data_IF_180040307773
#
_entry.id   IF_180040307773
#
_cell.length_a   1.000
_cell.length_b   1.000
_cell.length_c   1.000
_cell.angle_alpha   90.00
_cell.angle_beta   90.00
_cell.angle_gamma   90.00
#
_symmetry.space_group_name_H-M   'P 1'
#
loop_
_entity.id
_entity.type
_entity.pdbx_description
1 polymer ?
#
# COMPACT_ATOMS: atom_id res chain seq x y z
N UNK A 1 22.95 62.53 11.17
CA UNK A 1 22.88 62.15 10.28
C UNK A 1 22.27 60.83 10.41
N UNK A 2 21.52 60.32 10.22
CA UNK A 2 20.98 58.59 11.03
C UNK A 2 20.31 58.05 9.72
N UNK A 3 21.42 56.69 9.79
CA UNK A 3 21.71 55.69 8.63
C UNK A 3 20.69 54.79 9.12
N UNK A 4 19.13 54.77 8.13
CA UNK A 4 18.37 53.49 8.64
C UNK A 4 18.88 52.31 7.76
N UNK A 5 19.61 51.21 8.25
CA UNK A 5 19.87 49.74 7.94
C UNK A 5 18.30 48.81 7.27
N UNK A 6 17.90 48.96 6.10
CA UNK A 6 16.74 48.19 6.02
C UNK A 6 17.17 46.83 5.91
N UNK A 7 16.95 45.64 6.66
CA UNK A 7 17.49 44.25 6.16
C UNK A 7 16.39 43.61 5.61
N UNK A 8 16.41 43.89 4.44
CA UNK A 8 15.49 42.72 3.61
C UNK A 8 15.42 40.93 4.14
N UNK A 9 14.30 40.84 4.55
CA UNK A 9 14.39 39.40 4.88
C UNK A 9 14.27 38.78 3.49
N UNK A 10 15.18 37.94 2.85
CA UNK A 10 14.47 37.30 1.40
C UNK A 10 13.99 35.81 1.92
N UNK A 11 12.60 35.91 2.13
CA UNK A 11 11.58 34.61 2.56
C UNK A 11 11.85 33.78 1.27
N UNK A 12 12.95 32.39 1.42
CA UNK A 12 13.57 31.35 0.76
C UNK A 12 11.87 30.51 0.59
N UNK A 13 11.35 30.85 -0.52
CA UNK A 13 9.74 30.03 -0.80
C UNK A 13 10.80 28.68 -1.49
N UNK A 14 10.89 27.97 0.00
CA UNK A 14 10.93 26.26 -1.07
C UNK A 14 10.36 25.88 -1.76
N UNK A 15 10.16 26.07 -3.13
CA UNK A 15 9.45 25.68 -4.00
C UNK A 15 8.97 23.79 -3.60
N UNK A 16 8.09 23.71 -3.21
CA UNK A 16 7.52 22.45 -3.35
C UNK A 16 7.97 21.71 -4.62
N UNK A 17 8.90 21.14 -4.65
CA UNK A 17 9.07 20.12 -5.85
C UNK A 17 8.01 18.59 -5.84
N UNK A 18 7.11 18.97 -6.58
CA UNK A 18 5.77 18.55 -6.92
C UNK A 18 6.30 16.57 -6.70
N UNK A 19 5.96 16.28 -5.42
CA UNK A 19 6.48 14.64 -4.99
C UNK A 19 6.07 13.64 -5.76
N UNK A 20 6.65 13.43 -6.74
CA UNK A 20 5.97 11.95 -7.80
C UNK A 20 5.92 10.97 -7.45
N UNK A 21 5.02 10.54 -7.26
CA UNK A 21 4.53 8.72 -6.51
C UNK A 21 4.31 8.07 -7.62
N UNK A 22 4.91 7.01 -7.17
CA UNK A 22 4.67 5.31 -8.25
C UNK A 22 3.86 4.75 -7.29
N UNK A 23 2.58 3.78 -7.71
CA UNK A 23 1.47 3.67 -7.45
C UNK A 23 1.84 1.64 -7.83
N UNK A 24 2.11 1.20 -6.92
CA UNK A 24 2.85 -0.44 -7.14
C UNK A 24 1.22 -1.23 -6.83
N UNK A 25 0.85 -2.17 -7.77
CA UNK A 25 -0.43 -2.95 -7.60
C UNK A 25 -0.01 -4.24 -7.68
N UNK A 26 0.61 -5.24 -6.98
CA UNK A 26 0.58 -6.52 -7.29
C UNK A 26 -0.55 -7.16 -7.13
N UNK A 27 -0.54 -8.34 -8.01
CA UNK A 27 -2.00 -9.27 -8.91
C UNK A 27 -1.26 -10.58 -8.94
N UNK A 28 -2.46 -11.08 -8.42
CA UNK A 28 -2.21 -12.36 -8.39
C UNK A 28 -3.60 -13.20 -8.59
N UNK A 29 -4.03 -13.75 -10.43
CA UNK A 29 -5.67 -14.47 -10.28
C UNK A 29 -6.16 -13.01 -10.21
N UNK A 30 -6.48 -12.15 -10.58
CA UNK A 30 -7.63 -10.80 -10.33
C UNK A 30 -7.82 -10.49 -11.40
N UNK A 31 -7.85 -11.77 -12.57
CA UNK A 31 -8.53 -11.30 -13.64
C UNK A 31 -10.42 -10.38 -13.42
N UNK A 32 -10.61 -10.10 -14.50
CA UNK A 32 -12.07 -9.25 -13.94
C UNK A 32 -12.33 -8.49 -12.46
N UNK A 33 -11.00 -8.11 -12.04
CA UNK A 33 -11.07 -7.12 -10.45
C UNK A 33 -10.14 -6.00 -11.07
N UNK A 34 -9.25 -6.23 -11.74
CA UNK A 34 -7.85 -5.54 -11.44
C UNK A 34 -8.60 -4.18 -11.88
N UNK A 35 -9.55 -4.39 -13.19
CA UNK A 35 -9.52 -2.73 -13.65
C UNK A 35 -10.53 -2.17 -12.46
N UNK A 36 -11.19 -2.45 -11.45
CA UNK A 36 -12.17 -1.71 -10.71
C UNK A 36 -10.64 -0.87 -10.05
N UNK A 37 -9.86 -1.39 -9.47
CA UNK A 37 -8.53 -0.62 -9.51
C UNK A 37 -7.78 0.52 -9.99
N UNK A 38 -7.50 0.10 -10.63
CA UNK A 38 -7.31 0.71 -11.97
C UNK A 38 -7.61 2.04 -12.24
N UNK A 39 -8.80 1.69 -12.69
CA UNK A 39 -9.62 3.00 -13.30
C UNK A 39 -9.81 4.17 -12.12
N UNK A 40 -9.61 4.16 -11.07
CA UNK A 40 -9.58 5.17 -10.44
C UNK A 40 -8.49 5.84 -10.20
N UNK A 41 -7.15 4.88 -9.68
CA UNK A 41 -6.00 5.04 -9.48
C UNK A 41 -5.59 5.97 -10.99
N UNK A 42 -5.61 5.44 -12.26
CA UNK A 42 -5.06 6.49 -13.15
C UNK A 42 -6.18 7.56 -13.47
N UNK A 43 -7.42 7.68 -12.95
CA UNK A 43 -7.81 9.12 -12.85
C UNK A 43 -7.57 10.03 -11.80
N UNK A 44 -6.51 9.97 -11.15
CA UNK A 44 -5.98 10.98 -10.28
C UNK A 44 -4.79 11.58 -10.67
N UNK A 45 -4.54 13.04 -10.67
CA UNK A 45 -3.60 13.74 -11.33
C UNK A 45 -2.49 14.02 -10.09
N UNK A 46 -2.54 13.27 -9.12
CA UNK A 46 -1.21 13.26 -8.29
C UNK A 46 -0.38 12.11 -8.02
N UNK A 47 -0.26 10.90 -9.26
CA UNK A 47 0.17 9.97 -9.60
C UNK A 47 0.98 10.41 -10.46
N UNK A 48 2.49 9.82 -10.57
CA UNK A 48 3.26 10.03 -11.88
C UNK A 48 3.36 8.92 -12.33
N UNK A 49 3.26 7.46 -12.06
CA UNK A 49 3.27 6.57 -12.57
C UNK A 49 2.78 5.02 -12.01
N UNK A 50 1.79 4.15 -12.85
CA UNK A 50 1.17 2.78 -12.49
C UNK A 50 1.57 1.93 -12.57
N UNK A 51 2.14 0.79 -11.76
CA UNK A 51 3.00 -0.25 -12.13
C UNK A 51 2.10 -1.73 -11.48
N UNK A 52 1.63 -2.12 -12.24
CA UNK A 52 0.98 -3.67 -11.99
C UNK A 52 2.22 -4.84 -12.11
N UNK A 53 2.42 -5.50 -11.35
CA UNK A 53 3.12 -6.67 -11.09
C UNK A 53 2.59 -7.90 -10.69
N UNK A 54 2.42 -8.48 -11.79
CA UNK A 54 1.50 -9.49 -12.44
C UNK A 54 2.25 -11.14 -11.43
N UNK A 55 2.26 -11.77 -10.42
CA UNK A 55 2.96 -12.26 -9.74
C UNK A 55 2.77 -13.61 -10.33
N UNK A 56 2.73 -14.07 -11.62
CA UNK A 56 2.91 -15.33 -12.31
C UNK A 56 1.48 -15.87 -12.20
N UNK A 57 0.50 -14.84 -12.77
CA UNK A 57 -0.61 -15.59 -12.62
C UNK A 57 -0.93 -16.58 -13.70
N UNK A 58 -1.76 -17.08 -13.77
CA UNK A 58 -2.70 -18.76 -14.41
C UNK A 58 -4.08 -17.94 -15.47
N UNK A 59 -4.72 -16.82 -15.41
CA UNK A 59 -5.63 -16.40 -15.89
C UNK A 59 -5.09 -14.80 -16.25
N UNK A 60 -6.24 -14.00 -16.84
CA UNK A 60 -5.93 -12.89 -17.80
C UNK A 60 -5.45 -11.83 -17.22
N UNK A 61 -5.02 -11.93 -15.96
CA UNK A 61 -4.54 -10.31 -15.04
C UNK A 61 -4.08 -9.64 -15.73
N UNK A 62 -2.79 -10.76 -16.30
CA UNK A 62 -1.65 -9.34 -16.85
C UNK A 62 -2.06 -8.32 -18.19
N UNK A 63 -2.80 -9.23 -18.81
CA UNK A 63 -3.82 -9.31 -20.36
C UNK A 63 -4.67 -7.82 -20.03
N UNK A 64 -5.37 -8.18 -19.30
CA UNK A 64 -6.42 -7.28 -18.67
C UNK A 64 -5.36 -5.91 -18.24
N UNK A 65 -4.64 -6.11 -17.46
CA UNK A 65 -3.81 -4.92 -16.86
C UNK A 65 -2.89 -4.29 -17.90
N UNK A 66 -2.57 -4.88 -18.93
CA UNK A 66 -2.08 -4.19 -20.09
C UNK A 66 -2.77 -3.40 -20.94
N UNK A 67 -3.88 -3.59 -21.18
CA UNK A 67 -5.18 -3.02 -21.71
C UNK A 67 -5.74 -1.31 -21.10
N UNK A 68 -4.53 -1.15 -20.25
CA UNK A 68 -4.94 0.21 -19.54
C UNK A 68 -3.21 0.28 -19.54
N UNK A 69 -3.00 1.98 -19.27
CA UNK A 69 -1.98 3.00 -19.36
C UNK A 69 -0.94 2.82 -18.09
N UNK A 70 -0.67 1.79 -18.07
CA UNK A 70 -0.18 1.17 -16.91
C UNK A 70 1.36 0.46 -17.60
N UNK A 71 2.52 0.62 -16.52
CA UNK A 71 3.85 -0.68 -16.83
C UNK A 71 3.56 -1.96 -16.21
N UNK A 72 3.27 -2.96 -16.89
CA UNK A 72 3.13 -4.47 -16.40
C UNK A 72 4.39 -5.00 -16.29
N UNK A 73 4.86 -5.67 -15.16
CA UNK A 73 5.67 -6.33 -14.79
C UNK A 73 5.32 -8.24 -14.33
N UNK A 74 5.98 -8.79 -15.20
CA UNK A 74 5.81 -10.05 -15.01
C UNK A 74 6.54 -10.99 -14.54
N UNK A 75 6.09 -11.32 -13.18
CA UNK A 75 7.29 -12.32 -12.43
C UNK A 75 6.56 -13.87 -13.45
N UNK A 76 7.90 -14.71 -13.58
CA UNK A 76 7.80 -16.18 -13.99
C UNK A 76 7.11 -17.31 -13.16
N UNK A 77 6.81 -17.08 -11.94
CA UNK A 77 5.95 -17.63 -10.78
C UNK A 77 5.57 -16.98 -10.10
N UNK A 78 4.79 -17.54 -9.18
CA UNK A 78 4.12 -17.07 -8.12
C UNK A 78 5.55 -17.14 -6.55
N UNK A 79 5.40 -15.78 -6.77
CA UNK A 79 6.68 -15.59 -5.35
C UNK A 79 6.51 -14.76 -4.34
N UNK A 80 4.84 -14.59 -4.48
CA UNK A 80 4.00 -14.19 -3.63
C UNK A 80 4.29 -12.59 -3.61
N UNK A 81 3.02 -11.64 -2.50
CA UNK A 81 3.37 -10.40 -2.57
C UNK A 81 4.25 -9.76 -2.17
N UNK A 82 4.88 -10.02 -0.94
CA UNK A 82 5.98 -9.04 -0.72
C UNK A 82 7.03 -8.49 -1.82
N UNK A 83 7.00 -10.08 -2.63
CA UNK A 83 8.15 -10.35 -4.13
C UNK A 83 7.84 -9.65 -5.00
N UNK A 84 6.56 -9.86 -5.44
CA UNK A 84 5.63 -8.90 -6.26
C UNK A 84 6.32 -7.18 -5.87
N UNK A 85 5.58 -6.57 -4.77
CA UNK A 85 6.04 -5.25 -4.05
C UNK A 85 7.23 -5.09 -4.40
N UNK A 86 8.17 -6.15 -4.06
CA UNK A 86 9.82 -5.51 -4.88
C UNK A 86 10.17 -5.57 -5.75
N UNK A 87 9.47 -6.35 -7.28
CA UNK A 87 9.63 -5.92 -7.74
C UNK A 87 9.20 -4.80 -8.86
N UNK A 88 7.67 -4.73 -7.95
CA UNK A 88 7.42 -3.06 -8.18
C UNK A 88 8.17 -2.19 -8.11
N UNK A 89 8.68 -1.97 -7.19
CA UNK A 89 9.90 -1.01 -6.03
C UNK A 89 10.76 -0.85 -6.92
N UNK A 90 11.37 -1.82 -7.37
CA UNK A 90 12.62 -1.84 -8.51
C UNK A 90 12.35 -1.73 -9.91
N UNK A 91 11.03 -1.14 -10.02
CA UNK A 91 10.41 -1.16 -11.67
C UNK A 91 10.49 0.04 -11.79
N UNK A 92 10.08 0.88 -10.02
CA UNK A 92 9.90 2.75 -9.75
C UNK A 92 10.63 3.45 -10.23
N UNK A 93 10.36 4.66 -11.30
CA UNK A 93 10.81 6.08 -11.30
C UNK A 93 11.28 6.45 -10.26
N UNK A 94 10.39 6.23 -9.18
CA UNK A 94 10.28 7.41 -8.24
C UNK A 94 10.91 6.93 -6.38
N UNK A 95 10.62 7.71 -5.58
CA UNK A 95 11.38 7.49 -3.80
C UNK A 95 9.93 7.23 -3.37
N UNK A 96 8.79 7.52 -3.68
CA UNK A 96 7.61 7.52 -2.69
C UNK A 96 6.50 6.29 -3.60
N UNK A 97 5.83 5.64 -2.90
CA UNK A 97 4.89 4.32 -3.33
C UNK A 97 3.62 4.38 -2.65
N UNK A 98 2.86 4.01 -3.22
CA UNK A 98 1.67 3.88 -3.28
C UNK A 98 1.53 2.72 -3.10
N UNK A 99 0.96 1.95 -2.59
CA UNK A 99 1.04 -0.07 -2.67
C UNK A 99 -0.48 0.16 -2.62
N UNK A 100 -1.36 -0.78 -3.43
CA UNK A 100 -2.34 -1.08 -3.13
C UNK A 100 -3.42 -2.31 -3.42
N UNK A 101 -3.64 -2.75 -3.25
CA UNK A 101 -4.35 -4.42 -3.38
C UNK A 101 -4.93 -4.68 -4.51
N UNK A 102 -5.02 -5.82 -5.27
CA UNK A 102 -5.55 -5.39 -7.11
C UNK A 102 -7.11 -6.08 -6.70
N UNK A 103 -7.64 -6.44 -5.35
CA UNK A 103 -8.86 -7.07 -5.68
C UNK A 103 -9.56 -5.74 -4.51
N UNK A 104 -9.49 -4.65 -4.63
CA UNK A 104 -9.94 -3.62 -3.93
C UNK A 104 -11.59 -3.59 -4.77
N UNK A 105 -12.70 -3.55 -3.61
CA UNK A 105 -13.51 -3.33 -4.28
C UNK A 105 -14.43 -1.59 -3.47
N UNK A 106 -14.90 -0.75 -4.19
CA UNK A 106 -15.62 0.55 -4.14
C UNK A 106 -14.19 1.47 -3.74
N UNK A 107 -12.87 1.31 -4.15
CA UNK A 107 -11.97 1.94 -4.71
C UNK A 107 -12.44 3.37 -5.39
N UNK A 108 -12.77 4.24 -5.16
CA UNK A 108 -12.40 5.95 -6.07
C UNK A 108 -11.10 6.81 -5.84
N UNK A 109 -11.84 7.50 -6.53
CA UNK A 109 -10.58 8.57 -7.25
C UNK A 109 -9.95 9.84 -5.74
N UNK A 110 -10.84 9.41 -4.81
CA UNK A 110 -11.02 10.66 -3.89
C UNK A 110 -10.40 9.74 -2.72
N UNK A 111 -10.28 8.71 -2.16
CA UNK A 111 -9.24 7.90 -1.35
C UNK A 111 -7.94 7.56 -1.80
N UNK A 112 -7.77 7.82 -3.15
CA UNK A 112 -6.30 7.65 -3.64
C UNK A 112 -5.75 8.94 -3.11
N UNK A 113 -6.46 10.30 -3.72
CA UNK A 113 -5.89 11.70 -3.32
C UNK A 113 -5.98 11.38 -2.01
N UNK A 114 -6.97 11.46 -1.10
CA UNK A 114 -6.91 11.42 0.36
C UNK A 114 -5.65 11.13 0.89
N UNK A 115 -5.39 9.74 0.26
CA UNK A 115 -3.81 9.11 0.36
C UNK A 115 -2.59 10.20 0.57
N UNK A 116 -3.29 10.26 -1.05
CA UNK A 116 -1.84 11.44 -1.16
C UNK A 116 -1.68 12.58 -0.50
N UNK A 117 -2.82 13.17 -0.30
CA UNK A 117 -2.76 14.91 -0.22
C UNK A 117 -2.19 14.19 1.57
N UNK A 118 -2.62 13.67 2.61
CA UNK A 118 -2.61 12.94 3.92
C UNK A 118 -0.80 13.13 3.84
N UNK A 119 0.04 12.58 3.17
CA UNK A 119 1.22 12.21 3.12
C UNK A 119 2.13 13.05 3.06
N UNK A 120 1.12 13.99 1.83
CA UNK A 120 2.44 15.21 0.85
C UNK A 120 2.38 16.22 2.19
N UNK A 121 1.56 16.99 2.75
CA UNK A 121 0.97 17.96 3.59
C UNK A 121 1.43 17.66 4.61
N UNK A 122 1.54 16.76 6.00
CA UNK A 122 2.05 16.39 6.81
C UNK A 122 3.04 16.02 6.82
N UNK A 123 4.29 15.43 6.07
CA UNK A 123 5.44 15.16 6.11
C UNK A 123 5.65 14.07 6.86
N UNK A 124 4.64 12.88 6.88
CA UNK A 124 4.65 11.49 7.35
C UNK A 124 6.13 10.71 6.96
N UNK A 125 6.12 9.66 7.78
CA UNK A 125 6.77 8.40 6.96
C UNK A 125 5.81 7.42 6.46
N UNK A 126 4.78 7.52 6.67
CA UNK A 126 3.78 6.63 6.28
C UNK A 126 2.51 6.93 6.48
N UNK A 127 1.56 6.89 5.10
CA UNK A 127 0.24 6.65 5.67
C UNK A 127 -0.25 5.39 5.21
N UNK A 128 -1.16 4.73 6.00
CA UNK A 128 -1.76 3.19 5.91
C UNK A 128 -3.54 3.83 5.97
N UNK A 129 -4.37 3.04 4.38
CA UNK A 129 -5.82 3.49 4.29
C UNK A 129 -6.25 2.23 5.22
N UNK A 130 -7.03 2.33 5.64
CA UNK A 130 -7.72 1.71 6.76
C UNK A 130 -9.74 1.18 6.38
N UNK A 131 -9.70 0.16 6.35
CA UNK A 131 -11.41 0.59 5.97
C UNK A 131 -12.20 0.74 6.99
N UNK A 132 -13.04 1.60 6.63
CA UNK A 132 -13.96 1.99 7.51
C UNK A 132 -15.38 1.08 8.41
N UNK A 133 -15.82 0.38 7.20
CA UNK A 133 -16.84 -0.83 7.28
C UNK A 133 -16.33 -1.86 7.62
N UNK A 134 -15.52 -2.49 8.85
CA UNK A 134 -15.16 -3.41 9.20
C UNK A 134 -15.94 -4.34 9.77
N UNK A 135 -16.78 -5.56 9.07
CA UNK A 135 -17.95 -5.85 9.86
C UNK A 135 -17.57 -6.08 11.31
N UNK A 136 -18.80 -5.83 11.79
CA UNK A 136 -19.42 -6.01 13.62
C UNK A 136 -18.33 -7.00 14.66
N UNK A 137 -17.43 -7.88 14.09
CA UNK A 137 -17.08 -8.73 14.45
C UNK A 137 -16.01 -8.94 14.96
N UNK A 138 -15.98 -9.05 16.25
CA UNK A 138 -14.97 -8.71 17.33
C UNK A 138 -13.75 -7.98 17.48
N UNK A 139 -13.97 -6.91 18.76
CA UNK A 139 -12.30 -5.87 18.94
C UNK A 139 -11.47 -5.81 18.94
N UNK A 140 -11.00 -7.57 18.48
CA UNK A 140 -9.82 -7.78 17.56
C UNK A 140 -9.52 -7.25 16.58
N UNK A 141 -10.28 -7.88 16.00
CA UNK A 141 -10.54 -7.73 14.20
C UNK A 141 -10.25 -6.10 13.91
N UNK A 142 -10.71 -5.79 14.54
CA UNK A 142 -10.73 -3.69 14.36
C UNK A 142 -9.14 -3.40 15.10
N UNK A 143 -8.95 -3.95 16.21
CA UNK A 143 -7.23 -3.52 16.52
C UNK A 143 -6.44 -4.20 15.57
N UNK A 144 -6.54 -5.37 15.11
CA UNK A 144 -5.82 -5.96 13.87
C UNK A 144 -5.68 -5.33 12.81
N UNK A 145 -6.66 -4.50 12.07
CA UNK A 145 -7.02 -4.44 10.86
C UNK A 145 -5.90 -3.14 10.16
N UNK A 146 -5.59 -2.17 11.11
CA UNK A 146 -4.56 -1.43 10.64
C UNK A 146 -3.06 -1.79 10.39
N UNK A 147 -2.77 -2.91 11.16
CA UNK A 147 -1.42 -3.49 11.24
C UNK A 147 -1.21 -4.38 9.59
N UNK A 148 -2.30 -4.77 9.49
CA UNK A 148 -2.98 -5.70 8.07
C UNK A 148 -3.14 -5.62 6.96
N UNK A 149 -3.35 -3.88 6.66
CA UNK A 149 -3.78 -3.31 5.70
C UNK A 149 -2.87 -3.47 4.63
N UNK A 150 -2.93 -3.15 3.83
CA UNK A 150 -2.00 -3.46 1.93
C UNK A 150 -2.06 -2.10 1.21
N UNK A 151 -2.62 -0.82 1.83
CA UNK A 151 -3.00 0.27 1.37
C UNK A 151 -2.29 1.32 2.49
N UNK A 152 -1.00 1.78 1.47
CA UNK A 152 -0.08 2.27 2.35
C UNK A 152 0.66 2.98 1.16
N UNK A 153 1.23 4.14 1.85
CA UNK A 153 2.17 5.38 1.35
C UNK A 153 3.17 5.30 2.04
N UNK A 154 4.86 5.07 1.78
CA UNK A 154 5.93 4.97 2.05
C UNK A 154 6.84 5.21 1.01
N UNK A 155 8.14 6.09 1.76
CA UNK A 155 9.50 6.52 0.54
C UNK A 155 10.17 4.82 0.65
N UNK A 156 11.19 5.04 -0.83
CA UNK A 156 11.83 4.08 -1.27
C UNK A 156 12.75 3.68 0.42
N UNK A 157 13.80 4.71 1.28
CA UNK A 157 14.44 4.64 2.44
C UNK A 157 13.58 3.12 3.43
N UNK A 158 12.42 3.88 3.42
CA UNK A 158 11.37 3.07 4.28
C UNK A 158 11.14 1.46 3.94
N UNK A 159 11.05 1.18 2.90
CA UNK A 159 10.54 0.07 2.13
C UNK A 159 12.24 -1.19 2.16
N UNK A 160 13.71 -0.49 1.48
CA UNK A 160 14.28 -1.11 1.77
C UNK A 160 14.75 -1.19 3.59
N UNK A 161 14.30 -0.27 4.38
CA UNK A 161 14.73 -0.55 5.49
C UNK A 161 13.93 -1.91 5.99
N UNK A 162 12.75 -2.20 5.60
CA UNK A 162 11.70 -3.02 5.53
C UNK A 162 12.14 -4.90 5.26
N UNK A 163 12.79 -4.84 3.98
CA UNK A 163 13.35 -5.59 3.64
C UNK A 163 14.60 -6.34 4.52
N UNK A 164 15.37 -5.18 4.85
CA UNK A 164 16.60 -6.15 5.65
C UNK A 164 16.25 -6.63 6.97
N UNK A 165 15.13 -6.30 7.23
CA UNK A 165 14.19 -6.94 8.47
C UNK A 165 13.27 -7.57 8.59
N UNK A 166 12.92 -8.12 7.37
CA UNK A 166 11.65 -8.99 7.15
C UNK A 166 12.60 -10.48 5.93
N UNK A 167 13.50 -10.69 5.79
CA UNK A 167 14.32 -11.79 5.51
C UNK A 167 13.92 -13.11 6.11
N UNK A 168 13.29 -13.37 6.93
CA UNK A 168 12.62 -14.65 7.89
C UNK A 168 11.01 -14.81 8.51
N UNK A 169 10.61 -13.59 7.41
CA UNK A 169 9.11 -13.46 7.81
C UNK A 169 8.40 -13.74 6.56
N UNK A 170 7.60 -15.45 6.63
CA UNK A 170 6.75 -15.96 6.15
C UNK A 170 5.52 -15.07 6.51
N UNK A 171 4.86 -14.19 6.88
CA UNK A 171 4.18 -13.31 7.26
C UNK A 171 4.01 -12.01 7.14
N UNK A 172 3.14 -11.42 5.98
CA UNK A 172 2.87 -10.68 5.31
C UNK A 172 3.51 -9.07 5.74
N UNK A 173 4.19 -8.64 4.44
CA UNK A 173 5.15 -7.66 4.52
C UNK A 173 4.47 -6.29 5.35
N UNK A 174 2.85 -6.08 5.47
CA UNK A 174 1.80 -5.33 5.90
C UNK A 174 2.41 -5.23 7.75
N UNK A 175 2.58 -6.53 8.02
CA UNK A 175 2.86 -6.44 9.48
C UNK A 175 4.16 -6.11 9.91
N UNK A 176 5.53 -6.27 8.93
CA UNK A 176 6.45 -6.02 9.89
C UNK A 176 6.75 -4.38 9.21
N UNK A 177 6.17 -3.91 7.96
CA UNK A 177 6.61 -2.76 8.21
C UNK A 177 5.90 -1.57 9.35
N UNK A 178 4.32 -2.26 9.60
CA UNK A 178 3.74 -1.65 11.31
C UNK A 178 4.76 -1.83 12.29
N UNK A 179 5.52 -2.98 12.19
CA UNK A 179 6.06 -3.07 13.40
C UNK A 179 7.19 -2.35 13.25
N UNK A 180 8.47 -2.42 12.56
CA UNK A 180 9.42 -1.51 12.48
C UNK A 180 8.86 -0.38 12.32
N UNK A 181 7.51 0.36 11.96
CA UNK A 181 7.17 1.90 11.97
C UNK A 181 7.42 2.09 13.48
N UNK A 182 6.44 1.56 14.42
CA UNK A 182 6.39 1.21 15.95
C UNK A 182 7.68 1.16 16.63
N UNK A 183 8.53 0.51 16.65
CA UNK A 183 10.06 0.12 16.97
C UNK A 183 11.03 1.32 16.56
N UNK A 184 10.92 2.25 15.45
CA UNK A 184 11.52 2.86 14.96
C UNK A 184 11.19 4.34 15.05
N UNK A 185 10.08 4.54 15.45
CA UNK A 185 9.22 5.60 15.64
C UNK A 185 8.65 6.56 14.52
N UNK A 186 8.65 5.67 13.80
CA UNK A 186 7.88 6.53 12.47
C UNK A 186 6.55 7.39 12.46
N UNK A 187 6.84 8.36 11.93
CA UNK A 187 5.52 9.78 11.93
C UNK A 187 4.55 8.76 11.06
N UNK A 188 3.65 8.39 11.31
CA UNK A 188 2.23 7.70 10.60
C UNK A 188 1.19 7.68 11.09
N UNK A 189 0.20 8.22 9.59
CA UNK A 189 -1.11 8.58 10.30
C UNK A 189 -2.17 7.28 9.24
N UNK A 190 -3.26 7.16 9.55
CA UNK A 190 -4.30 5.85 8.94
C UNK A 190 -5.53 7.00 8.10
N UNK A 191 -5.95 6.88 7.28
CA UNK A 191 -6.80 7.19 6.36
C UNK A 191 -8.08 6.38 6.00
N UNK A 192 -8.74 6.53 6.70
CA UNK A 192 -9.90 5.85 6.37
C UNK A 192 -10.77 5.98 5.08
N UNK A 193 -11.04 4.34 4.51
CA UNK A 193 -11.07 4.33 3.36
C UNK A 193 -13.02 3.78 3.20
N UNK A 194 -13.89 4.81 3.34
CA UNK A 194 -15.22 4.75 3.01
C UNK A 194 -16.07 3.95 2.19
N UNK A 195 -16.47 2.48 2.36
CA UNK A 195 -17.04 2.14 1.56
C UNK A 195 -16.17 1.20 0.46
N UNK A 196 -14.55 1.17 1.23
CA UNK A 196 -13.95 0.31 0.66
C UNK A 196 -13.44 -1.39 1.50
N UNK A 197 -13.67 -1.91 0.60
CA UNK A 197 -13.59 -3.81 0.65
C UNK A 197 -12.59 -4.07 0.07
N UNK A 198 -12.16 -5.98 0.57
CA UNK A 198 -11.92 -7.14 -0.59
C UNK A 198 -12.96 -7.49 -0.61
N UNK A 199 -12.78 -8.04 -2.12
CA UNK A 199 -13.44 -9.55 -2.75
C UNK A 199 -12.93 -10.65 -1.29
N UNK A 200 -14.54 -11.43 -0.86
CA UNK A 200 -14.09 -12.29 -0.21
C UNK A 200 -13.24 -13.39 -0.98
N UNK A 201 -12.35 -13.88 0.40
CA UNK A 201 -11.64 -15.67 0.01
C UNK A 201 -12.48 -16.44 -0.54
N UNK A 202 -13.78 -16.50 0.36
CA UNK A 202 -14.76 -17.71 0.37
C UNK A 202 -15.21 -17.33 -1.12
N UNK A 203 -15.24 -16.46 -1.93
CA UNK A 203 -15.24 -16.02 -3.62
C UNK A 203 -14.65 -16.64 -4.39
N UNK A 204 -13.16 -16.34 -4.11
CA UNK A 204 -11.66 -17.05 -4.59
C UNK A 204 -11.77 -18.06 -4.81
N UNK A 205 -11.63 -19.45 -3.65
CA UNK A 205 -11.45 -20.52 -3.24
C UNK A 205 -12.34 -21.48 -2.95
N UNK A 206 -13.51 -21.56 -3.00
CA UNK A 206 -14.50 -21.83 -2.10
C UNK A 206 -14.76 -22.09 -0.63
N UNK A 207 -16.12 -22.39 0.18
CA UNK A 207 -16.16 -22.31 1.57
C UNK A 207 -15.21 -22.49 2.33
N UNK A 208 -15.00 -24.14 2.35
CA UNK A 208 -13.85 -24.86 3.33
C UNK A 208 -12.15 -24.49 3.21
N UNK A 209 -11.37 -23.99 2.06
CA UNK A 209 -10.17 -24.09 2.03
C UNK A 209 -10.05 -22.26 2.42
N UNK A 210 -11.15 -21.65 2.10
CA UNK A 210 -10.51 -20.16 2.69
C UNK A 210 -10.70 -19.58 3.87
N UNK A 211 -11.65 -20.45 4.64
CA UNK A 211 -11.92 -20.75 6.30
C UNK A 211 -10.49 -21.13 6.99
N UNK A 212 -9.78 -22.23 6.77
CA UNK A 212 -8.83 -22.90 7.31
C UNK A 212 -7.46 -21.82 7.20
N UNK A 213 -7.21 -21.32 5.51
CA UNK A 213 -6.02 -20.82 5.40
C UNK A 213 -6.21 -19.33 6.75
N UNK A 214 -7.44 -18.69 6.84
CA UNK A 214 -7.68 -17.63 7.85
C UNK A 214 -7.41 -17.49 8.84
N UNK A 215 -8.50 -18.93 9.31
CA UNK A 215 -7.46 -19.12 11.04
C UNK A 215 -6.05 -19.53 11.06
N UNK A 216 -5.71 -20.20 10.18
CA UNK A 216 -3.62 -20.42 9.92
C UNK A 216 -3.44 -18.98 10.11
N UNK A 217 -3.82 -17.82 9.23
CA UNK A 217 -3.11 -16.98 9.26
C UNK A 217 -3.24 -15.71 10.30
N UNK A 218 -4.35 -15.99 10.98
CA UNK A 218 -5.10 -15.28 12.22
C UNK A 218 -3.98 -16.03 13.12
N UNK A 219 -4.16 -17.32 13.70
CA UNK A 219 -3.48 -17.66 14.72
C UNK A 219 -1.96 -17.94 14.15
N UNK A 220 -1.09 -17.39 13.32
CA UNK A 220 0.16 -17.45 13.10
C UNK A 220 0.13 -15.49 13.31
N UNK A 221 -0.59 -14.94 13.10
CA UNK A 221 -0.51 -13.21 13.55
C UNK A 221 -0.39 -12.98 14.34
N UNK A 222 -1.16 -13.82 15.58
CA UNK A 222 -1.48 -13.83 17.07
C UNK A 222 -0.41 -14.30 17.64
N UNK A 223 0.21 -15.68 16.96
CA UNK A 223 1.21 -16.18 17.78
C UNK A 223 2.90 -14.96 17.92
N UNK A 224 2.65 -14.75 16.32
CA UNK A 224 3.66 -13.57 16.27
C UNK A 224 3.71 -12.23 16.66
N UNK A 225 2.45 -11.73 17.43
CA UNK A 225 1.77 -10.36 17.56
C UNK A 225 2.60 -10.65 19.31
N UNK A 226 2.60 -11.59 20.26
CA UNK A 226 2.91 -12.32 21.45
C UNK A 226 4.19 -12.95 21.86
N UNK A 227 4.95 -13.47 20.97
CA UNK A 227 6.51 -13.51 20.45
C UNK A 227 7.77 -12.60 20.88
N UNK A 228 7.27 -11.46 21.16
CA UNK A 228 8.31 -9.92 21.48
C UNK A 228 7.30 -9.20 21.90
N UNK A 229 6.73 -9.25 23.25
CA UNK A 229 7.20 -7.70 23.96
C UNK A 229 7.94 -8.10 24.95
#
# INVERSE_FOLDING_TARGET
MASTNGSTSTSTYITQESMSISVVVPAYNEAGRIGAVLEPVLRSRLIAEVIVVDDGSEDRTAEEAGGFPVRVVRLPENRGKAAALDAGVSAAKHDVFLFLDADLVGLRTEHVDRLIQTYTERGLDMVVGIFADGRKNTDLAQKINPYASGQRILPRRLWERAKENVQDMNFGIEIALSKLAAKEGWCKEYVKLDGVTHVLKEQKRGFAKGSLDRLRMYGDMIKWLFKRL
#
